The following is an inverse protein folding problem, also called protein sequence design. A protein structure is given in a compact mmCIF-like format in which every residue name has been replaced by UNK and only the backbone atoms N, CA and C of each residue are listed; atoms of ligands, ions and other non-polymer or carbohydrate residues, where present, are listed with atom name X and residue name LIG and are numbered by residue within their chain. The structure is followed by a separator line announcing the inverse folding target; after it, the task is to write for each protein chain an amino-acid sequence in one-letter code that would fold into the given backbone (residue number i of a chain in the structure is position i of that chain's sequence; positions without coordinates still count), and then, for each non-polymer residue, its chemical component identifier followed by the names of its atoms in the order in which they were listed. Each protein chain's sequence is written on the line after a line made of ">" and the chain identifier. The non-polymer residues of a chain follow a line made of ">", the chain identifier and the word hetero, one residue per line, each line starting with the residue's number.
data_IF_032807543933
#
_entry.id   IF_032807543933
#
_cell.length_a   1.000
_cell.length_b   1.000
_cell.length_c   1.000
_cell.angle_alpha   90.00
_cell.angle_beta   90.00
_cell.angle_gamma   90.00
#
_symmetry.space_group_name_H-M   'P 1'
#
loop_
_entity.id
_entity.type
_entity.pdbx_description
1 polymer ?
#
# COMPACT_ATOMS: atom_id res chain seq x y z
N UNK A 1 13.87 -10.02 -15.44
CA UNK A 1 13.83 -8.36 -14.49
C UNK A 1 12.39 -8.02 -14.11
N UNK A 2 11.88 -7.79 -15.59
CA UNK A 2 10.37 -6.88 -14.96
C UNK A 2 9.75 -7.16 -13.84
N UNK A 3 9.21 -8.97 -14.21
CA UNK A 3 8.94 -9.15 -13.52
C UNK A 3 9.12 -9.18 -11.63
N UNK A 4 10.42 -9.07 -11.86
CA UNK A 4 10.63 -8.34 -10.32
C UNK A 4 9.90 -7.40 -9.67
N UNK A 5 10.25 -6.18 -9.93
CA UNK A 5 9.58 -4.69 -10.13
C UNK A 5 8.52 -4.75 -10.10
N UNK A 6 7.92 -5.39 -11.00
CA UNK A 6 5.97 -5.60 -10.92
C UNK A 6 5.07 -6.41 -9.01
N UNK A 7 6.27 -7.70 -8.87
CA UNK A 7 5.90 -7.87 -7.76
C UNK A 7 6.60 -7.39 -6.44
N UNK A 8 7.15 -6.77 -6.21
CA UNK A 8 7.74 -5.55 -5.46
C UNK A 8 6.82 -4.46 -5.02
N UNK A 9 6.44 -3.99 -6.24
CA UNK A 9 5.11 -3.20 -6.38
C UNK A 9 3.82 -3.32 -6.38
N UNK A 10 3.65 -4.64 -6.32
CA UNK A 10 2.57 -5.07 -5.73
C UNK A 10 2.25 -5.70 -4.33
N UNK A 11 3.59 -5.95 -3.62
CA UNK A 11 3.22 -6.27 -2.56
C UNK A 11 3.75 -5.03 -1.54
N UNK A 12 3.71 -4.04 -1.74
CA UNK A 12 3.74 -2.35 -1.33
C UNK A 12 2.48 -2.15 -1.36
N UNK A 13 1.83 -2.27 -2.48
CA UNK A 13 0.28 -1.88 -2.57
C UNK A 13 -0.69 -2.50 -2.06
N UNK A 14 -0.10 -3.88 -2.06
CA UNK A 14 -1.09 -5.18 -1.52
C UNK A 14 -0.74 -4.48 0.21
N UNK A 15 0.16 -4.50 0.76
CA UNK A 15 -0.02 -3.86 2.41
C UNK A 15 -0.65 -2.81 2.88
N UNK A 16 -0.36 -1.73 2.11
CA UNK A 16 -1.11 -0.71 2.10
C UNK A 16 -3.11 -1.13 1.98
N UNK A 17 -3.08 -1.36 1.35
CA UNK A 17 -4.50 -1.70 0.74
C UNK A 17 -5.17 -2.82 1.74
N UNK A 18 -4.17 -3.81 2.92
CA UNK A 18 -4.82 -4.43 3.81
C UNK A 18 -4.92 -3.61 5.14
N UNK A 19 -4.64 -2.40 4.90
CA UNK A 19 -4.67 -1.72 6.38
C UNK A 19 -6.18 -0.68 6.00
N UNK A 20 -6.92 -1.21 4.85
CA UNK A 20 -7.96 -0.24 4.59
C UNK A 20 -9.37 -0.45 5.75
N UNK A 21 -9.77 -2.17 5.40
CA UNK A 21 -10.69 -2.69 6.31
C UNK A 21 -10.59 -2.16 7.89
N UNK A 22 -9.81 -2.07 7.75
CA UNK A 22 -9.35 -1.70 9.81
C UNK A 22 -9.09 -0.72 9.96
N UNK A 23 -8.47 0.09 9.03
CA UNK A 23 -9.00 1.66 9.47
C UNK A 23 -10.03 2.14 9.07
N UNK A 24 -11.42 1.80 8.62
CA UNK A 24 -12.48 1.91 7.89
C UNK A 24 -13.06 1.96 8.66
N UNK A 25 -13.43 1.25 10.07
CA UNK A 25 -13.52 1.48 11.82
C UNK A 25 -13.56 2.70 12.55
N UNK A 26 -12.55 3.55 11.84
CA UNK A 26 -12.25 4.98 12.28
C UNK A 26 -13.01 5.99 11.84
N UNK A 27 -13.64 5.90 11.42
CA UNK A 27 -14.34 6.74 10.79
C UNK A 27 -13.09 7.55 9.97
N UNK A 28 -12.90 7.51 8.42
CA UNK A 28 -11.74 8.05 8.35
C UNK A 28 -12.29 9.04 7.19
N UNK A 29 -11.99 10.54 7.48
CA UNK A 29 -11.81 11.32 6.69
C UNK A 29 -12.19 10.42 4.97
N UNK A 30 -13.17 10.94 4.25
CA UNK A 30 -13.38 10.93 2.67
C UNK A 30 -11.91 11.27 1.95
N UNK A 31 -11.03 12.27 2.19
CA UNK A 31 -9.54 12.07 2.10
C UNK A 31 -9.16 11.06 1.58
N UNK A 32 -8.98 10.49 3.11
CA UNK A 32 -8.06 9.47 2.95
C UNK A 32 -8.88 8.43 2.30
N UNK A 33 -9.95 8.18 2.11
CA UNK A 33 -11.01 7.17 1.51
C UNK A 33 -10.41 7.21 -0.16
N UNK A 34 -10.42 8.42 -0.53
CA UNK A 34 -10.09 8.62 -2.25
C UNK A 34 -9.05 8.62 -2.71
N UNK A 35 -7.38 8.61 -1.26
CA UNK A 35 -6.47 8.00 -1.50
C UNK A 35 -6.29 6.51 -1.99
N UNK A 36 -7.21 5.79 -0.88
CA UNK A 36 -7.45 4.46 -0.89
C UNK A 36 -7.74 3.63 -2.79
N UNK A 37 -9.13 4.80 -2.61
CA UNK A 37 -9.58 4.53 -4.02
C UNK A 37 -8.59 4.52 -5.35
N UNK A 38 -7.55 5.24 -5.07
CA UNK A 38 -6.82 5.58 -6.24
C UNK A 38 -5.46 4.65 -5.95
N UNK A 39 -4.94 4.50 -4.88
CA UNK A 39 -4.04 2.62 -4.68
C UNK A 39 -4.79 1.94 -5.53
N UNK A 40 -6.11 1.25 -5.17
CA UNK A 40 -6.47 0.23 -5.51
C UNK A 40 -6.37 0.55 -7.39
N UNK A 41 -6.38 1.18 -7.71
CA UNK A 41 -6.96 1.88 -9.39
C UNK A 41 -5.06 1.84 -9.97
N UNK A 42 -4.38 2.09 -9.29
CA UNK A 42 -2.77 2.32 -9.43
C UNK A 42 -2.48 0.48 -8.88
N UNK A 43 -2.56 -0.64 -8.51
CA UNK A 43 -2.45 -1.67 -8.60
C UNK A 43 -2.69 -2.37 -9.52
N UNK A 44 -4.04 -2.08 -9.91
CA UNK A 44 -5.03 -2.71 -11.53
C UNK A 44 -3.79 -2.40 -12.48
N UNK A 45 -3.19 -0.93 -12.51
CA UNK A 45 -2.34 -0.93 -13.99
C UNK A 45 -1.20 -1.39 -13.86
N UNK A 46 -0.22 -1.45 -12.57
CA UNK A 46 0.81 -1.96 -11.95
C UNK A 46 1.02 -3.04 -13.24
N UNK A 47 0.23 -4.58 -12.93
CA UNK A 47 0.18 -5.27 -13.87
C UNK A 47 0.52 -5.53 -15.51
N UNK A 48 0.30 -3.89 -16.00
CA UNK A 48 0.15 -3.64 -17.49
C UNK A 48 1.24 -2.84 -18.12
N UNK A 49 1.98 -1.85 -16.85
CA UNK A 49 3.20 -1.54 -17.18
C UNK A 49 4.36 -1.55 -16.82
N UNK A 50 5.23 -1.23 -18.22
CA UNK A 50 6.36 -1.13 -17.72
C UNK A 50 7.20 0.03 -16.90
N UNK A 51 7.66 -0.62 -15.86
CA UNK A 51 7.99 0.00 -14.76
C UNK A 51 9.36 0.34 -15.01
N UNK A 52 10.45 0.99 -14.35
CA UNK A 52 12.04 1.23 -14.08
C UNK A 52 12.00 1.09 -12.72
N UNK A 53 13.09 0.67 -11.88
CA UNK A 53 14.19 0.74 -10.62
C UNK A 53 13.46 1.78 -10.10
N UNK A 54 13.36 3.20 -10.39
CA UNK A 54 13.78 4.31 -9.65
C UNK A 54 11.93 4.62 -8.89
N UNK A 55 11.55 4.32 -10.03
CA UNK A 55 9.88 4.21 -9.39
C UNK A 55 9.32 3.47 -8.55
N UNK A 56 9.51 2.01 -8.74
CA UNK A 56 9.61 1.40 -7.51
C UNK A 56 10.03 1.23 -6.14
N UNK A 57 11.82 1.90 -6.26
CA UNK A 57 12.36 2.56 -4.92
C UNK A 57 11.39 3.78 -4.40
N UNK A 58 10.97 4.13 -5.06
CA UNK A 58 10.51 5.82 -5.00
C UNK A 58 9.02 5.20 -4.05
N UNK A 59 8.42 4.42 -4.87
CA UNK A 59 6.99 3.94 -4.14
C UNK A 59 7.42 3.34 -2.69
N UNK A 60 8.25 2.00 -2.80
CA UNK A 60 8.87 0.95 -1.49
C UNK A 60 9.12 2.18 -0.18
N UNK A 61 9.47 3.40 -0.74
CA UNK A 61 10.31 4.32 0.47
C UNK A 61 9.07 5.31 1.13
N UNK A 62 8.21 5.58 0.20
CA UNK A 62 6.71 6.19 0.62
C UNK A 62 5.95 5.21 1.19
N UNK A 63 5.88 4.01 1.08
CA UNK A 63 5.29 3.08 1.84
C UNK A 63 5.68 3.07 3.40
N UNK A 64 7.05 2.70 3.26
CA UNK A 64 7.79 2.51 4.52
C UNK A 64 7.16 3.53 5.47
N UNK A 65 7.52 4.99 4.97
CA UNK A 65 7.43 6.11 5.65
C UNK A 65 5.85 6.56 6.32
N UNK A 66 5.02 5.79 5.44
CA UNK A 66 3.31 5.86 5.83
C UNK A 66 2.84 4.86 6.77
N UNK A 67 3.79 3.54 6.28
CA UNK A 67 3.87 2.62 7.65
C UNK A 67 4.30 3.12 9.05
N UNK A 68 4.94 3.97 9.16
CA UNK A 68 5.83 4.63 10.29
C UNK A 68 5.20 5.45 10.45
N UNK A 69 4.43 6.41 10.63
CA UNK A 69 3.33 7.57 10.26
C UNK A 69 1.94 6.96 11.69
N UNK A 70 2.04 5.67 10.29
CA UNK A 70 0.73 5.18 10.53
C UNK A 70 0.85 4.40 12.37
N UNK A 71 1.52 3.83 12.30
CA UNK A 71 2.41 3.39 13.82
C UNK A 71 2.57 4.00 14.69
N UNK A 72 3.05 5.25 14.68
CA UNK A 72 2.98 6.46 15.73
C UNK A 72 1.50 6.78 16.06
N UNK A 73 1.06 6.98 15.36
CA UNK A 73 -0.73 6.88 16.03
C UNK A 73 -1.55 5.92 16.29
N UNK A 74 -1.11 5.10 15.87
CA UNK A 74 -1.83 3.69 16.40
C UNK A 74 -1.07 3.00 17.81
N UNK A 75 0.09 3.78 18.04
CA UNK A 75 0.76 2.23 19.14
C UNK A 75 1.71 0.61 19.11
N UNK A 76 0.09 0.50 17.68
CA UNK A 76 1.06 -0.77 17.76
C UNK A 76 0.14 -1.29 16.52
N UNK A 77 0.87 -1.95 15.30
CA UNK A 77 0.04 -2.69 14.18
C UNK A 77 -0.93 -3.37 14.60
N UNK A 78 -2.21 -3.04 14.15
CA UNK A 78 -3.19 -3.59 14.32
C UNK A 78 -3.30 -5.18 13.41
N UNK A 79 -3.08 -6.01 13.88
CA UNK A 79 -2.75 -7.33 13.41
C UNK A 79 -3.51 -7.66 12.37
N UNK A 80 -2.15 -7.85 11.21
CA UNK A 80 -2.73 -8.33 9.85
C UNK A 80 -2.80 -9.38 10.09
N UNK A 81 -4.38 -9.71 9.65
CA UNK A 81 -4.72 -10.88 9.55
C UNK A 81 -4.07 -11.89 8.60
N UNK A 82 -3.65 -13.17 8.27
CA UNK A 82 -3.08 -13.88 7.55
C UNK A 82 -3.57 -14.12 6.49
N UNK A 83 -3.78 -13.17 5.56
CA UNK A 83 -3.79 -13.34 4.17
C UNK A 83 -2.41 -13.51 3.16
N UNK A 84 -1.65 -14.42 3.52
CA UNK A 84 -1.21 -15.22 2.78
C UNK A 84 -1.20 -16.50 2.18
N UNK A 85 -2.16 -16.31 0.81
CA UNK A 85 -2.66 -17.23 -0.33
C UNK A 85 -1.78 -17.05 -1.49
#
# INVERSE_FOLDING_TARGET
>A
MRKIYQARLQFCLQTILELEPQLAELELDEELQADFRELKELMHRVRRRELNEDEVVRVEEATTVFLEELQDILGSWPSLGPHCH
#
